data_IF_192572467366
#
_entry.id   IF_192572467366
#
_cell.length_a   1.000
_cell.length_b   1.000
_cell.length_c   1.000
_cell.angle_alpha   90.00
_cell.angle_beta   90.00
_cell.angle_gamma   90.00
#
_symmetry.space_group_name_H-M   'P 1'
#
loop_
_entity.id
_entity.type
_entity.pdbx_description
1 polymer ?
#
# COMPACT_ATOMS: atom_id res chain seq x y z
N UNK A 1 -10.83 35.72 -33.91
CA UNK A 1 -11.56 34.52 -32.88
C UNK A 1 -11.39 33.15 -33.41
N UNK A 2 -10.82 32.70 -34.44
CA UNK A 2 -10.86 30.74 -34.28
C UNK A 2 -9.43 31.00 -34.15
N UNK A 3 -8.29 32.08 -34.34
CA UNK A 3 -7.33 31.73 -33.85
C UNK A 3 -7.40 31.58 -32.37
N UNK A 4 -7.64 31.90 -31.44
CA UNK A 4 -7.52 32.31 -30.08
C UNK A 4 -8.61 30.80 -29.22
N UNK A 5 -9.16 30.84 -30.12
CA UNK A 5 -9.89 29.15 -29.34
C UNK A 5 -9.57 28.17 -29.58
N UNK A 6 -8.48 28.09 -31.03
CA UNK A 6 -7.83 27.27 -31.06
C UNK A 6 -6.72 27.12 -30.05
N UNK A 7 -5.98 28.16 -29.69
CA UNK A 7 -4.53 28.56 -28.68
C UNK A 7 -5.23 28.10 -27.29
N UNK A 8 -6.44 27.98 -26.92
CA UNK A 8 -7.22 27.90 -25.63
C UNK A 8 -7.38 26.40 -25.61
N UNK A 9 -7.92 25.74 -26.84
CA UNK A 9 -8.35 24.33 -26.71
C UNK A 9 -6.45 23.83 -26.49
N UNK A 10 -5.67 24.30 -27.36
CA UNK A 10 -4.57 23.26 -27.09
C UNK A 10 -3.54 23.73 -25.44
N UNK A 11 -4.09 25.11 -24.83
CA UNK A 11 -3.65 25.00 -23.47
C UNK A 11 -4.46 24.40 -22.51
N UNK A 12 -5.36 23.82 -22.79
CA UNK A 12 -6.34 23.31 -22.47
C UNK A 12 -6.44 21.28 -21.87
N UNK A 13 -5.55 21.40 -23.21
CA UNK A 13 -5.12 20.02 -23.77
C UNK A 13 -4.05 19.48 -22.64
N UNK A 14 -2.81 20.59 -22.27
CA UNK A 14 -1.94 20.51 -21.59
C UNK A 14 -1.84 20.12 -19.93
N UNK A 15 -2.74 20.16 -19.51
CA UNK A 15 -3.32 20.30 -18.16
C UNK A 15 -3.46 18.92 -17.70
N UNK A 16 -3.88 17.97 -18.74
CA UNK A 16 -3.89 16.67 -17.73
C UNK A 16 -2.69 16.02 -17.51
N UNK A 17 -2.24 16.63 -16.03
CA UNK A 17 -1.40 15.29 -15.68
C UNK A 17 -1.86 14.52 -15.07
N UNK A 18 -1.45 13.18 -15.55
CA UNK A 18 -1.52 11.66 -15.41
C UNK A 18 -1.97 11.79 -13.70
N UNK A 19 -2.72 11.41 -12.93
CA UNK A 19 -2.44 11.05 -11.82
C UNK A 19 -2.10 9.74 -11.72
N UNK A 20 -0.86 9.59 -11.53
CA UNK A 20 -0.67 8.23 -10.71
C UNK A 20 -0.64 7.77 -9.70
N UNK A 21 -1.39 6.30 -9.74
CA UNK A 21 -1.77 5.96 -7.91
C UNK A 21 -0.63 5.73 -8.03
N UNK A 22 -0.02 4.98 -6.78
CA UNK A 22 1.45 4.54 -6.65
C UNK A 22 0.89 3.29 -5.97
N UNK A 23 0.82 2.07 -6.72
CA UNK A 23 0.70 1.20 -6.26
C UNK A 23 2.20 0.02 -6.04
N UNK A 24 1.65 -0.62 -4.63
CA UNK A 24 2.70 -1.72 -4.90
C UNK A 24 2.54 -2.55 -4.39
N UNK A 25 2.97 -3.78 -5.02
CA UNK A 25 2.54 -5.64 -4.67
C UNK A 25 3.52 -6.31 -4.76
N UNK A 26 3.75 -6.99 -3.15
CA UNK A 26 4.95 -7.88 -2.66
C UNK A 26 4.70 -9.31 -2.54
N UNK A 27 4.75 -9.93 -3.30
CA UNK A 27 4.67 -11.36 -2.76
C UNK A 27 5.65 -11.95 -2.43
N UNK A 28 6.08 -12.52 -1.52
CA UNK A 28 7.10 -13.19 -0.93
C UNK A 28 7.02 -14.34 -0.13
N UNK A 29 8.07 -15.50 -0.72
CA UNK A 29 8.36 -16.56 -0.16
C UNK A 29 9.59 -16.87 0.34
N UNK A 30 9.62 -17.53 1.62
CA UNK A 30 11.11 -17.90 2.06
C UNK A 30 10.99 -17.11 3.92
N UNK A 31 12.39 -17.67 4.23
CA UNK A 31 12.75 -17.77 5.52
C UNK A 31 12.06 -16.61 6.39
N UNK A 32 12.31 -15.22 6.01
CA UNK A 32 12.84 -14.05 6.51
C UNK A 32 12.31 -12.81 5.21
N UNK A 33 11.23 -12.43 5.61
CA UNK A 33 11.04 -10.87 4.59
C UNK A 33 11.27 -9.59 5.99
N UNK A 34 12.30 -8.36 5.40
CA UNK A 34 12.55 -7.01 5.85
C UNK A 34 11.89 -6.08 4.64
N UNK A 35 11.11 -5.42 4.92
CA UNK A 35 10.62 -4.69 3.63
C UNK A 35 10.24 -3.11 4.41
N UNK A 36 10.95 -2.30 3.88
CA UNK A 36 10.75 -0.58 4.34
C UNK A 36 9.89 0.03 2.96
N UNK A 37 8.94 0.39 2.60
CA UNK A 37 8.55 1.23 2.14
C UNK A 37 8.00 2.88 2.68
N UNK A 38 8.61 3.70 1.73
CA UNK A 38 8.21 5.20 1.80
C UNK A 38 7.28 5.27 0.22
N UNK A 39 5.84 5.69 0.94
CA UNK A 39 5.22 5.71 -0.55
C UNK A 39 4.66 7.70 0.07
N UNK A 40 4.92 8.07 -0.97
CA UNK A 40 4.65 9.84 -1.14
C UNK A 40 3.98 10.61 -2.13
N UNK A 41 2.60 11.18 -2.12
CA UNK A 41 2.36 11.08 -3.22
C UNK A 41 0.23 11.22 -2.83
N UNK A 42 -0.42 11.01 -4.06
CA UNK A 42 -1.71 11.05 -4.00
C UNK A 42 -2.35 9.19 -3.82
N UNK A 43 -2.92 8.42 -3.40
CA UNK A 43 -3.56 7.56 -3.19
C UNK A 43 -2.82 6.72 -3.53
N UNK A 44 -2.10 6.22 -2.26
CA UNK A 44 -1.77 5.14 -1.92
C UNK A 44 -1.82 3.74 -1.51
N UNK A 45 -1.40 2.32 -2.27
CA UNK A 45 -2.21 1.84 -2.42
C UNK A 45 -1.00 0.82 -2.02
N UNK A 46 -0.99 -0.79 -1.44
CA UNK A 46 -0.05 -1.65 -0.94
C UNK A 46 -1.02 -2.52 -1.16
N UNK A 47 -0.37 -3.69 -2.14
CA UNK A 47 -2.28 -4.39 -2.60
C UNK A 47 -3.33 -3.83 -2.55
N UNK A 48 -4.40 -4.67 -3.20
CA UNK A 48 -5.94 -4.10 -3.15
C UNK A 48 -6.68 -4.98 -2.79
N UNK A 49 -7.85 -4.67 -3.12
CA UNK A 49 -9.25 -5.61 -2.20
C UNK A 49 -8.99 -7.15 -2.87
N UNK A 50 -8.78 -6.81 -4.54
CA UNK A 50 -8.38 -8.35 -5.20
C UNK A 50 -7.45 -9.05 -5.25
N UNK A 51 -6.09 -8.28 -4.71
CA UNK A 51 -4.84 -9.36 -4.88
C UNK A 51 -4.39 -8.52 -3.49
N UNK A 52 -4.23 -8.73 -2.44
CA UNK A 52 -3.50 -8.27 -0.94
C UNK A 52 -2.06 -8.52 -1.51
N UNK A 53 -1.16 -7.93 -0.98
CA UNK A 53 0.17 -8.08 -0.82
C UNK A 53 0.73 -9.35 0.11
N UNK A 54 1.45 -10.20 -0.22
CA UNK A 54 1.87 -11.16 0.88
C UNK A 54 2.77 -11.50 1.12
N UNK A 55 3.51 -12.00 2.61
CA UNK A 55 4.85 -13.14 2.95
C UNK A 55 3.83 -13.90 3.33
N UNK A 56 5.13 -15.48 2.84
CA UNK A 56 5.09 -16.78 3.13
C UNK A 56 5.83 -16.95 3.77
N UNK A 57 6.46 -16.97 5.32
CA UNK A 57 7.48 -17.39 5.63
C UNK A 57 7.87 -17.34 7.32
N UNK A 58 8.86 -17.34 7.99
CA UNK A 58 9.31 -17.66 9.27
C UNK A 58 8.96 -16.02 10.18
N UNK A 59 9.53 -14.85 9.32
CA UNK A 59 9.33 -13.94 9.93
C UNK A 59 9.34 -12.91 8.66
N UNK A 60 8.32 -12.07 9.24
CA UNK A 60 8.25 -10.54 8.61
C UNK A 60 8.10 -9.70 9.69
N UNK A 61 9.19 -8.46 8.55
CA UNK A 61 9.26 -7.16 9.36
C UNK A 61 9.37 -5.99 8.63
N UNK A 62 7.97 -5.53 8.78
CA UNK A 62 7.43 -4.43 7.67
C UNK A 62 7.46 -3.07 8.21
N UNK A 63 8.33 -2.09 7.69
CA UNK A 63 8.32 -0.49 8.04
C UNK A 63 7.00 0.04 6.99
N UNK A 64 5.98 1.08 6.83
CA UNK A 64 5.58 1.30 6.06
C UNK A 64 5.01 2.58 6.19
N UNK A 65 5.44 3.80 5.68
CA UNK A 65 5.16 5.41 5.87
C UNK A 65 4.55 5.31 4.66
N UNK A 66 3.37 5.82 4.57
CA UNK A 66 2.56 6.43 3.37
C UNK A 66 1.95 7.83 3.75
N UNK A 67 2.24 8.51 3.12
CA UNK A 67 1.56 9.85 3.34
C UNK A 67 0.86 10.45 1.37
N UNK A 68 -0.57 10.88 2.02
CA UNK A 68 -0.80 11.52 0.82
C UNK A 68 -2.61 11.21 1.57
N UNK A 69 -3.51 11.77 0.35
CA UNK A 69 -4.99 11.74 0.71
C UNK A 69 -5.87 10.52 0.49
N UNK A 70 -4.96 9.27 -0.04
CA UNK A 70 -6.26 7.91 0.28
C UNK A 70 -5.06 6.90 0.57
N UNK A 71 -4.64 6.37 2.16
CA UNK A 71 -3.65 5.09 2.24
C UNK A 71 -4.89 3.79 1.92
N UNK A 72 -4.07 2.97 1.62
CA UNK A 72 -4.80 1.57 1.18
C UNK A 72 -3.61 0.54 1.63
N UNK A 73 -4.21 -0.14 2.82
CA UNK A 73 -2.82 -1.57 2.76
C UNK A 73 -3.92 -2.76 3.06
N UNK A 74 -3.55 -3.31 1.74
CA UNK A 74 -4.07 -4.68 1.85
C UNK A 74 -2.96 -5.91 2.15
N UNK A 75 -2.54 -6.31 3.41
CA UNK A 75 -1.23 -6.87 3.46
C UNK A 75 -1.70 -8.63 4.08
N UNK A 76 -1.60 -9.75 3.52
CA UNK A 76 -1.43 -10.71 3.65
C UNK A 76 -0.64 -11.46 4.48
N UNK A 77 -0.33 -12.13 5.62
CA UNK A 77 0.85 -12.62 7.04
C UNK A 77 0.65 -14.11 6.73
N UNK A 78 1.14 -14.68 6.01
CA UNK A 78 1.54 -16.62 6.19
C UNK A 78 2.49 -17.18 7.07
N UNK A 79 2.49 -16.20 8.20
CA UNK A 79 4.03 -17.23 8.81
C UNK A 79 4.04 -16.80 10.57
N UNK A 80 5.31 -17.43 11.28
CA UNK A 80 5.28 -17.53 12.67
C UNK A 80 5.14 -15.84 13.58
N UNK A 81 6.23 -15.13 12.76
CA UNK A 81 6.26 -13.69 13.79
C UNK A 81 5.91 -12.66 12.22
N UNK A 82 5.12 -11.57 13.04
CA UNK A 82 5.42 -10.67 12.49
C UNK A 82 5.65 -9.52 13.89
N UNK A 83 6.50 -8.35 12.91
CA UNK A 83 6.35 -7.14 13.04
C UNK A 83 6.94 -6.41 12.67
N UNK A 84 5.85 -5.34 12.97
CA UNK A 84 6.28 -3.85 12.18
C UNK A 84 5.78 -2.54 12.67
N UNK A 85 5.55 -1.35 12.01
CA UNK A 85 5.29 -0.28 12.08
C UNK A 85 4.99 0.19 11.12
N UNK A 86 3.32 0.67 10.80
CA UNK A 86 3.00 1.16 9.89
C UNK A 86 2.12 2.95 9.81
N UNK A 87 2.58 4.11 9.72
CA UNK A 87 2.22 5.03 9.85
C UNK A 87 1.41 5.75 8.31
N UNK A 88 0.58 6.11 8.68
CA UNK A 88 -0.40 6.71 7.68
C UNK A 88 -0.75 7.95 7.88
N UNK A 89 -0.55 8.86 6.48
CA UNK A 89 -0.89 10.67 6.91
C UNK A 89 -1.68 10.34 5.85
N UNK A 90 -3.01 11.10 5.59
CA UNK A 90 -4.21 11.07 4.93
C UNK A 90 -5.62 11.18 5.48
N UNK A 91 -6.08 11.27 4.20
CA UNK A 91 -7.89 11.90 4.67
C UNK A 91 -8.74 10.61 4.84
N UNK A 92 -8.13 9.21 4.24
CA UNK A 92 -9.13 7.96 4.22
C UNK A 92 -7.88 7.01 4.18
N UNK A 93 -8.10 6.56 5.16
CA UNK A 93 -6.96 5.18 5.47
C UNK A 93 -7.67 3.80 5.72
N UNK A 94 -7.39 3.29 4.99
CA UNK A 94 -7.70 1.85 5.21
C UNK A 94 -6.79 0.72 5.17
N UNK A 95 -6.50 -0.16 6.38
CA UNK A 95 -5.42 -0.97 6.39
C UNK A 95 -6.23 -2.17 7.34
N UNK A 96 -5.58 -3.12 5.99
CA UNK A 96 -6.33 -4.54 6.37
C UNK A 96 -4.98 -5.59 6.76
N UNK A 97 -4.97 -5.93 7.57
CA UNK A 97 -3.90 -6.80 7.86
C UNK A 97 -4.28 -8.20 8.13
N UNK A 98 -4.48 -9.05 7.52
CA UNK A 98 -4.85 -10.58 7.24
C UNK A 98 -3.83 -11.60 7.94
N UNK A 99 -4.14 -12.12 8.75
CA UNK A 99 -3.34 -13.53 8.97
C UNK A 99 -4.06 -14.44 8.92
N UNK A 100 -3.58 -15.18 8.49
CA UNK A 100 -4.04 -16.90 7.94
C UNK A 100 -5.02 -16.78 6.94
N UNK A 101 -4.94 -16.18 6.03
CA UNK A 101 -6.10 -16.14 4.69
C UNK A 101 -6.31 -17.69 4.53
N UNK A 102 -6.94 -18.35 4.80
CA UNK A 102 -7.47 -19.79 4.07
C UNK A 102 -6.83 -21.11 4.06
N UNK A 103 -5.77 -21.21 4.62
CA UNK A 103 -5.46 -22.59 4.81
C UNK A 103 -5.30 -22.64 6.11
N UNK A 104 -5.89 -23.25 6.48
CA UNK A 104 -6.66 -23.96 8.08
C UNK A 104 -5.30 -24.78 8.80
N UNK A 105 -4.08 -24.26 8.80
CA UNK A 105 -3.12 -24.98 9.70
C UNK A 105 -1.75 -23.69 9.89
N UNK A 106 -1.84 -22.55 9.10
CA UNK A 106 -0.84 -21.45 9.31
C UNK A 106 -1.57 -20.29 10.35
N UNK A 107 -1.11 -20.32 11.80
CA UNK A 107 -1.54 -19.43 12.48
C UNK A 107 -0.33 -18.68 12.57
N UNK A 108 -0.74 -16.50 12.52
CA UNK A 108 0.52 -15.93 13.06
C UNK A 108 0.84 -15.75 14.68
N UNK A 109 1.78 -17.00 14.60
CA UNK A 109 2.07 -16.74 15.75
C UNK A 109 2.15 -16.01 17.49
N UNK A 110 2.77 -14.84 16.43
CA UNK A 110 3.33 -13.47 17.06
C UNK A 110 3.20 -12.73 16.53
N UNK A 111 2.06 -11.53 16.52
CA UNK A 111 1.91 -10.26 16.10
C UNK A 111 2.20 -9.22 16.95
N UNK A 112 2.96 -8.12 16.26
CA UNK A 112 3.46 -7.04 17.61
C UNK A 112 3.20 -5.98 16.21
N UNK A 113 2.36 -5.54 15.88
CA UNK A 113 1.96 -4.30 15.08
C UNK A 113 1.85 -2.56 15.96
N UNK A 114 2.19 -1.84 15.31
CA UNK A 114 1.99 -0.76 15.56
C UNK A 114 1.17 0.51 14.50
N UNK A 115 0.40 0.98 14.10
CA UNK A 115 -0.48 1.66 13.55
C UNK A 115 -0.99 2.85 13.94
N UNK A 116 -0.35 3.89 13.04
CA UNK A 116 -0.36 5.36 13.11
C UNK A 116 -0.96 6.01 12.47
N UNK A 117 -2.15 6.93 12.37
CA UNK A 117 -2.75 7.80 11.84
C UNK A 117 -2.84 9.17 12.32
N UNK A 118 -2.35 9.85 10.98
CA UNK A 118 -2.17 11.31 11.39
C UNK A 118 -2.67 12.44 10.72
#
# INVERSE_FOLDING_TARGET
>A
MKKIINYIMFVMLMVTTPLFANDIYVTQSGASLTLDILQDGENNTIGNSTTASASTGATTSLNIDQVGNSNVIKYQINGATYTGVINLAGNSNDVDLNCDSGNSNSSCGTVNAVINFT
#
